data_IF_888108704116
#
_entry.id   IF_888108704116
#
_cell.length_a   1.000
_cell.length_b   1.000
_cell.length_c   1.000
_cell.angle_alpha   90.00
_cell.angle_beta   90.00
_cell.angle_gamma   90.00
#
_symmetry.space_group_name_H-M   'P 1'
#
loop_
_entity.id
_entity.type
_entity.pdbx_description
1 polymer ?
#
# COMPACT_ATOMS: atom_id res chain seq x y z
N UNK A 1 6.68 19.22 19.90
CA UNK A 1 6.88 18.12 19.56
C UNK A 1 7.72 18.54 18.16
N UNK A 2 9.32 17.91 18.66
CA UNK A 2 9.90 17.90 16.77
C UNK A 2 9.57 17.39 15.81
N UNK A 3 9.24 17.77 14.88
CA UNK A 3 8.85 17.21 13.69
C UNK A 3 10.13 16.32 13.07
N UNK A 4 9.69 14.82 13.25
CA UNK A 4 10.69 13.90 13.09
C UNK A 4 10.76 13.99 11.34
N UNK A 5 12.39 14.20 10.88
CA UNK A 5 12.00 14.08 9.22
C UNK A 5 11.68 13.31 9.00
N UNK A 6 11.29 13.07 8.01
CA UNK A 6 10.25 11.88 6.77
C UNK A 6 11.86 10.53 7.11
N UNK A 7 11.90 9.62 7.05
CA UNK A 7 11.97 8.12 6.88
C UNK A 7 12.23 7.72 5.53
N UNK A 8 13.15 7.47 4.61
CA UNK A 8 13.43 6.42 3.55
C UNK A 8 12.24 5.42 3.91
N UNK A 9 11.46 5.04 2.46
CA UNK A 9 10.76 4.29 2.82
C UNK A 9 10.37 3.68 1.45
N UNK A 10 10.69 2.68 0.86
CA UNK A 10 10.81 1.66 -0.36
C UNK A 10 9.89 -0.15 0.32
N UNK A 11 8.64 0.17 -1.22
CA UNK A 11 8.20 -1.32 -1.03
C UNK A 11 8.16 -1.64 -2.26
N UNK A 12 8.75 -2.86 -2.55
CA UNK A 12 8.86 -3.42 -4.06
C UNK A 12 6.87 -3.89 -4.50
N UNK A 13 6.59 -3.85 -5.62
CA UNK A 13 5.07 -4.63 -5.36
C UNK A 13 5.12 -5.58 -7.20
N UNK A 14 4.18 -6.91 -7.17
CA UNK A 14 4.18 -7.19 -8.29
C UNK A 14 3.02 -7.46 -8.41
N UNK A 15 2.09 -7.19 -9.72
CA UNK A 15 0.61 -7.00 -9.68
C UNK A 15 0.69 -9.08 -10.18
N UNK A 16 -0.35 -9.82 -9.56
CA UNK A 16 -0.65 -11.17 -9.32
C UNK A 16 -1.69 -11.55 -10.04
N UNK A 17 -2.64 -11.01 -10.03
CA UNK A 17 -4.19 -11.25 -10.49
C UNK A 17 -4.87 -8.98 -10.99
N UNK A 18 -5.38 -9.12 -11.46
CA UNK A 18 -6.71 -8.56 -11.86
C UNK A 18 -8.03 -9.15 -11.79
N UNK A 19 -8.94 -8.48 -10.73
CA UNK A 19 -10.49 -9.48 -11.03
C UNK A 19 -11.32 -8.06 -10.26
N UNK A 20 -12.53 -8.70 -10.87
CA UNK A 20 -13.27 -7.65 -9.95
C UNK A 20 -14.04 -8.03 -8.41
N UNK A 21 -14.57 -7.67 -7.98
CA UNK A 21 -15.34 -7.52 -6.43
C UNK A 21 -16.49 -7.19 -6.34
N UNK A 22 -17.51 -7.42 -6.44
CA UNK A 22 -18.43 -6.46 -6.39
C UNK A 22 -19.04 -5.56 -7.66
N UNK A 23 -18.34 -5.35 -8.47
CA UNK A 23 -18.32 -4.40 -9.99
C UNK A 23 -17.19 -3.64 -9.55
N UNK A 24 -16.39 -3.47 -8.21
CA UNK A 24 -15.27 -2.78 -8.33
C UNK A 24 -13.94 -3.96 -8.87
N UNK A 25 -12.83 -2.77 -10.00
CA UNK A 25 -11.90 -3.86 -10.21
C UNK A 25 -10.78 -3.10 -9.83
N UNK A 26 -10.24 -4.46 -8.81
CA UNK A 26 -9.13 -4.70 -8.10
C UNK A 26 -8.07 -5.86 -8.22
N UNK A 27 -6.74 -5.59 -7.82
CA UNK A 27 -5.88 -6.18 -7.95
C UNK A 27 -5.16 -6.76 -7.25
N UNK A 28 -4.90 -8.18 -6.78
CA UNK A 28 -4.01 -9.19 -6.00
C UNK A 28 -2.49 -8.18 -6.30
N UNK A 29 -1.69 -8.07 -5.51
CA UNK A 29 -0.70 -7.74 -5.31
C UNK A 29 0.80 -8.63 -4.18
N UNK A 30 1.26 -8.92 -5.00
CA UNK A 30 2.60 -9.55 -3.89
C UNK A 30 3.09 -7.89 -3.39
N UNK A 31 3.63 -8.03 -2.31
CA UNK A 31 4.28 -6.70 -1.87
C UNK A 31 5.30 -7.13 -0.95
N UNK A 32 6.38 -6.49 -0.79
CA UNK A 32 7.83 -6.60 0.01
C UNK A 32 8.05 -5.50 0.69
N UNK A 33 8.13 -5.11 1.81
CA UNK A 33 8.81 -4.03 2.62
C UNK A 33 9.50 -4.26 2.68
N UNK A 34 10.53 -3.38 2.16
CA UNK A 34 12.15 -3.44 2.37
C UNK A 34 13.05 -2.72 3.64
N UNK A 35 12.02 -1.15 4.01
CA UNK A 35 12.09 -0.61 4.73
C UNK A 35 11.84 -0.65 6.21
N UNK A 36 10.78 -1.59 6.34
CA UNK A 36 10.32 -2.09 7.19
C UNK A 36 9.31 -0.60 8.27
N UNK A 37 8.90 0.32 7.29
CA UNK A 37 8.21 1.10 7.97
C UNK A 37 6.66 1.17 8.78
N UNK A 38 6.14 1.65 9.77
CA UNK A 38 4.80 1.17 10.30
C UNK A 38 3.55 1.28 9.04
N UNK A 39 2.96 1.06 9.12
CA UNK A 39 1.69 1.06 8.03
C UNK A 39 2.20 1.19 6.54
N UNK A 40 3.71 0.95 6.28
CA UNK A 40 4.15 1.38 5.03
C UNK A 40 3.52 1.40 3.66
N UNK A 41 3.37 -0.36 3.40
CA UNK A 41 2.42 -0.94 2.72
C UNK A 41 0.89 0.09 2.64
N UNK A 42 0.19 -0.18 3.20
CA UNK A 42 -1.27 0.56 3.28
C UNK A 42 -1.17 2.01 2.86
N UNK A 43 -0.17 2.79 3.68
CA UNK A 43 0.14 4.36 3.11
C UNK A 43 1.01 4.53 1.57
N UNK A 44 1.65 3.16 1.24
CA UNK A 44 1.79 3.33 -0.09
C UNK A 44 1.05 3.35 -1.25
N UNK A 45 0.48 2.30 -0.96
CA UNK A 45 -0.86 1.57 -1.91
C UNK A 45 -1.89 2.76 -2.02
N UNK A 46 -2.20 3.46 -0.76
CA UNK A 46 -3.19 4.14 -0.87
C UNK A 46 -2.67 6.14 -1.40
N UNK A 47 -1.77 5.91 -1.48
CA UNK A 47 -1.08 6.88 -2.25
C UNK A 47 -0.76 6.72 -3.49
N UNK A 48 -0.54 5.42 -3.99
CA UNK A 48 -0.72 5.15 -5.37
C UNK A 48 -1.76 5.45 -6.03
N UNK A 49 -2.89 5.28 -5.40
CA UNK A 49 -4.56 5.36 -5.86
C UNK A 49 -5.15 3.83 -5.88
N UNK A 50 -4.37 3.07 -4.79
CA UNK A 50 -4.72 1.30 -5.20
C UNK A 50 -4.42 1.40 -3.98
N UNK A 51 -5.48 1.82 -2.43
CA UNK A 51 -5.88 1.78 -0.96
C UNK A 51 -6.37 -0.22 -0.89
N UNK A 52 -5.49 -0.58 -0.13
CA UNK A 52 -5.98 -2.33 0.32
C UNK A 52 -7.68 -2.38 0.72
N UNK A 53 -8.13 -2.89 0.15
CA UNK A 53 -9.41 -3.69 -0.04
C UNK A 53 -9.66 -3.78 1.64
N UNK A 54 -10.69 -2.48 1.98
CA UNK A 54 -11.24 -3.04 3.78
C UNK A 54 -10.40 -2.30 4.44
N UNK A 55 -9.28 -1.28 4.44
CA UNK A 55 -8.88 -0.74 5.05
C UNK A 55 -9.60 0.57 5.06
N UNK A 56 -9.76 0.96 6.61
CA UNK A 56 -10.65 2.21 7.07
C UNK A 56 -9.39 3.70 7.06
N UNK A 57 -8.23 3.09 7.34
CA UNK A 57 -7.29 4.74 7.56
C UNK A 57 -6.85 5.41 6.57
N UNK A 58 -6.36 4.60 5.51
CA UNK A 58 -5.46 4.54 4.32
C UNK A 58 -6.51 4.90 3.47
#
# INVERSE_FOLDING_TARGET
KLLEMPKESLTKYEVVNREDMDGTPVSRVALTSISGRTHQLNVHLAAFGHPIVGDSVY
#
